data_IF_440774010306
#
_entry.id   IF_440774010306
#
_cell.length_a   1.000
_cell.length_b   1.000
_cell.length_c   1.000
_cell.angle_alpha   90.00
_cell.angle_beta   90.00
_cell.angle_gamma   90.00
#
_symmetry.space_group_name_H-M   'P 1'
#
loop_
_entity.id
_entity.type
_entity.pdbx_description
1 polymer ?
#
# COMPACT_ATOMS: atom_id res chain seq x y z
N UNK A 1 13.08 18.86 21.62
CA UNK A 1 12.36 18.83 20.80
C UNK A 1 12.95 17.18 20.28
N UNK A 2 11.93 16.28 20.29
CA UNK A 2 11.98 14.80 19.51
C UNK A 2 11.59 14.89 18.09
N UNK A 3 12.55 15.35 17.23
CA UNK A 3 12.17 15.34 16.34
C UNK A 3 12.40 13.67 15.39
N UNK A 4 11.26 13.31 15.47
CA UNK A 4 10.64 11.70 15.01
C UNK A 4 11.90 11.72 13.61
N UNK A 5 12.68 10.96 13.24
CA UNK A 5 13.32 10.59 12.18
C UNK A 5 12.39 10.83 11.33
N UNK A 6 12.75 11.23 9.69
CA UNK A 6 12.18 11.23 8.51
C UNK A 6 12.90 9.59 8.27
N UNK A 7 11.74 9.30 7.36
CA UNK A 7 12.37 7.88 6.41
C UNK A 7 12.69 8.10 4.86
N UNK A 8 13.60 7.50 4.07
CA UNK A 8 13.73 7.43 2.88
C UNK A 8 12.77 7.12 2.04
N UNK A 9 12.27 7.92 1.09
CA UNK A 9 10.75 7.92 0.28
C UNK A 9 11.57 6.25 -0.70
N UNK A 10 12.78 6.14 -0.57
CA UNK A 10 13.12 4.99 -1.52
C UNK A 10 13.24 3.69 -1.11
N UNK A 11 14.18 3.87 0.18
CA UNK A 11 14.68 2.69 0.72
C UNK A 11 14.42 2.20 2.36
N UNK A 12 13.34 3.25 2.60
CA UNK A 12 12.68 3.19 4.38
C UNK A 12 14.03 3.78 5.14
N UNK A 13 14.97 3.62 4.97
CA UNK A 13 16.18 3.63 6.27
C UNK A 13 15.81 5.12 6.85
N UNK A 14 15.98 4.94 8.07
CA UNK A 14 16.22 5.99 8.72
C UNK A 14 16.87 6.93 8.58
N UNK A 15 16.43 8.85 8.46
CA UNK A 15 16.90 9.85 7.24
C UNK A 15 16.82 11.01 8.37
N UNK A 16 17.95 12.02 8.32
CA UNK A 16 17.98 13.02 8.84
C UNK A 16 16.97 14.02 8.18
N UNK A 17 16.34 14.75 8.41
CA UNK A 17 15.24 16.08 7.70
C UNK A 17 15.79 16.97 6.36
N UNK A 18 17.00 16.94 7.42
CA UNK A 18 17.60 18.05 6.24
C UNK A 18 18.45 17.45 5.27
N UNK A 19 18.39 15.81 5.16
CA UNK A 19 19.37 15.19 3.90
C UNK A 19 19.23 15.23 2.91
N UNK A 20 19.78 15.82 2.01
CA UNK A 20 19.75 15.89 0.52
C UNK A 20 19.47 15.03 -0.34
N UNK A 21 20.62 13.91 0.49
CA UNK A 21 20.62 12.23 -0.01
C UNK A 21 20.71 11.46 1.04
N UNK A 22 20.04 10.55 1.06
CA UNK A 22 20.15 9.05 1.82
C UNK A 22 21.68 8.76 1.40
N UNK A 23 21.93 8.06 2.67
CA UNK A 23 23.64 8.16 3.71
C UNK A 23 23.69 6.09 3.22
N UNK A 24 22.24 5.55 2.88
CA UNK A 24 21.99 4.06 2.67
C UNK A 24 22.29 4.04 1.47
N UNK A 25 21.28 4.48 0.35
CA UNK A 25 20.62 3.94 -0.77
C UNK A 25 21.33 5.41 -1.88
N UNK A 26 21.66 6.12 -1.66
CA UNK A 26 22.41 7.43 -2.10
C UNK A 26 21.40 8.13 -3.13
N UNK A 27 20.04 7.80 -2.31
CA UNK A 27 19.10 8.52 -3.65
C UNK A 27 19.13 10.05 -3.46
N UNK A 28 18.89 10.84 -4.16
CA UNK A 28 18.58 12.75 -3.96
C UNK A 28 16.82 12.58 -3.49
N UNK A 29 16.80 13.04 -2.62
CA UNK A 29 15.35 13.70 -2.11
C UNK A 29 14.69 14.46 -3.12
N UNK A 30 14.97 15.29 -4.20
CA UNK A 30 14.76 16.15 -4.99
C UNK A 30 14.30 15.02 -5.89
N UNK A 31 14.53 14.10 -6.76
CA UNK A 31 14.17 13.13 -7.33
C UNK A 31 13.07 12.61 -6.85
N UNK A 32 13.03 11.94 -5.83
CA UNK A 32 12.05 11.67 -5.18
C UNK A 32 10.85 12.30 -5.14
N UNK A 33 10.87 13.44 -4.95
CA UNK A 33 9.90 14.27 -4.90
C UNK A 33 9.28 15.00 -5.71
N UNK A 34 10.25 14.73 -7.17
CA UNK A 34 9.64 14.96 -8.11
C UNK A 34 8.86 13.67 -8.98
N UNK A 35 8.46 12.24 -8.49
CA UNK A 35 7.79 11.49 -8.77
C UNK A 35 6.78 11.44 -8.97
N UNK A 36 6.32 10.43 -10.19
CA UNK A 36 4.55 11.01 -9.79
C UNK A 36 4.33 10.22 -8.69
N UNK A 37 2.70 11.02 -8.12
CA UNK A 37 2.08 10.83 -6.76
C UNK A 37 1.35 8.87 -6.48
N UNK A 38 1.05 8.75 -7.55
CA UNK A 38 0.72 7.29 -7.96
C UNK A 38 1.95 6.16 -7.38
N UNK A 39 3.12 6.39 -8.16
CA UNK A 39 3.94 6.01 -7.91
C UNK A 39 4.76 5.66 -6.35
N UNK A 40 4.79 6.99 -5.56
CA UNK A 40 4.77 7.26 -4.20
C UNK A 40 4.32 5.73 -3.85
N UNK A 41 2.64 6.03 -3.84
CA UNK A 41 1.45 5.70 -3.07
C UNK A 41 2.33 3.73 -3.35
N UNK A 42 2.31 3.57 -4.50
CA UNK A 42 2.65 2.62 -4.64
C UNK A 42 3.57 1.70 -4.10
N UNK A 43 4.82 2.62 -4.32
CA UNK A 43 5.90 2.05 -3.30
C UNK A 43 5.88 2.13 -1.72
N UNK A 44 5.16 3.26 -1.43
CA UNK A 44 4.66 3.13 0.02
C UNK A 44 3.97 1.89 0.79
N UNK A 45 3.70 0.96 0.46
CA UNK A 45 3.05 -0.28 0.37
C UNK A 45 4.18 -1.34 1.08
N UNK A 46 5.57 -0.69 0.32
CA UNK A 46 6.53 -1.93 0.78
C UNK A 46 7.12 -1.36 2.22
N UNK A 47 6.39 0.12 2.43
CA UNK A 47 7.04 0.28 4.15
C UNK A 47 6.89 -0.64 5.12
N UNK A 48 7.89 -0.60 6.14
CA UNK A 48 8.31 -1.66 7.23
C UNK A 48 7.22 -1.17 8.05
N UNK A 49 6.67 0.26 8.51
CA UNK A 49 5.85 0.53 9.34
C UNK A 49 4.37 0.34 8.56
N UNK A 50 3.30 -0.54 9.23
CA UNK A 50 2.05 -0.17 9.02
C UNK A 50 1.02 0.60 8.73
N UNK A 51 1.49 1.91 10.17
CA UNK A 51 0.66 2.79 9.38
C UNK A 51 0.63 3.83 8.52
N UNK A 52 2.37 3.63 7.72
CA UNK A 52 2.56 3.81 6.68
C UNK A 52 1.89 3.60 5.25
N UNK A 53 1.93 2.23 5.60
CA UNK A 53 1.28 1.09 4.42
C UNK A 53 -0.65 1.66 4.63
N UNK A 54 -0.69 1.64 5.96
CA UNK A 54 -2.65 2.17 5.64
C UNK A 54 -2.87 3.12 5.55
N UNK A 55 -1.79 4.56 5.57
CA UNK A 55 -2.33 5.43 5.02
C UNK A 55 -2.30 5.29 3.12
N UNK A 56 -1.21 4.61 2.81
CA UNK A 56 -1.00 4.60 1.06
C UNK A 56 -2.31 3.50 0.37
N UNK A 57 -2.51 2.60 1.15
CA UNK A 57 -3.59 2.12 0.82
C UNK A 57 -5.72 2.68 1.25
N UNK A 58 -5.10 3.42 2.01
CA UNK A 58 -6.24 4.71 2.12
C UNK A 58 -6.12 5.07 0.62
N UNK A 59 -5.28 6.36 0.82
CA UNK A 59 -4.71 6.60 -0.47
C UNK A 59 -5.26 6.34 -2.19
N UNK A 60 -4.14 5.08 -2.20
CA UNK A 60 -4.90 4.11 -3.14
C UNK A 60 -6.23 3.82 -3.66
N UNK A 61 -6.80 3.58 -2.37
CA UNK A 61 -9.05 3.25 -2.74
C UNK A 61 -9.29 4.32 -3.10
N UNK A 62 -8.52 5.58 -3.08
CA UNK A 62 -9.45 6.95 -3.44
C UNK A 62 -8.97 7.61 -4.86
N UNK A 63 -7.86 6.99 -5.49
CA UNK A 63 -7.36 7.33 -6.30
C UNK A 63 -7.52 6.51 -7.34
N UNK A 64 -7.58 6.62 -8.57
CA UNK A 64 -7.66 5.53 -10.15
C UNK A 64 -5.86 5.78 -10.63
N UNK A 65 -5.20 4.75 -9.20
CA UNK A 65 -3.82 4.59 -9.68
C UNK A 65 -3.87 3.12 -10.72
N UNK A 66 -3.12 3.26 -11.87
CA UNK A 66 -2.32 2.14 -12.78
C UNK A 66 -1.53 0.92 -12.03
N UNK A 67 -2.48 -0.81 -11.71
CA UNK A 67 -2.01 -1.38 -10.88
C UNK A 67 -1.50 -1.39 -8.95
N UNK A 68 -2.46 -0.58 -8.69
CA UNK A 68 -3.22 -0.47 -7.70
C UNK A 68 -3.70 -1.46 -6.95
N UNK A 69 -4.72 -2.47 -7.49
CA UNK A 69 -5.03 -3.70 -7.15
C UNK A 69 -4.61 -4.86 -6.81
N UNK A 70 -3.27 -4.94 -8.18
CA UNK A 70 -2.44 -5.88 -7.67
C UNK A 70 -0.89 -5.72 -6.36
N UNK A 71 -0.96 -4.48 -6.71
CA UNK A 71 0.23 -4.00 -5.00
C UNK A 71 -0.40 -3.96 -3.72
N UNK A 72 -2.03 -3.27 -3.77
CA UNK A 72 -2.98 -3.60 -2.81
C UNK A 72 -3.31 -5.43 -1.89
N UNK A 73 -3.00 -6.45 -3.22
CA UNK A 73 -2.95 -7.72 -2.52
C UNK A 73 -2.02 -8.42 -2.26
N UNK A 74 -0.59 -7.69 -2.64
CA UNK A 74 0.75 -8.02 -2.65
C UNK A 74 0.67 -7.41 -1.10
N UNK A 75 0.52 -6.08 -0.83
CA UNK A 75 0.39 -5.69 0.46
C UNK A 75 -0.04 -6.51 1.60
N UNK A 76 -1.79 -6.72 1.39
CA UNK A 76 -2.55 -7.97 2.04
C UNK A 76 -1.66 -9.43 2.47
N UNK A 77 -1.09 -9.62 1.50
CA UNK A 77 -0.20 -11.07 1.70
C UNK A 77 0.99 -11.11 2.27
N UNK A 78 1.86 -10.30 2.13
CA UNK A 78 3.09 -10.17 2.79
C UNK A 78 2.78 -9.88 4.19
N UNK A 79 1.87 -9.57 4.48
CA UNK A 79 1.90 -8.87 6.10
C UNK A 79 0.46 -9.37 6.13
N UNK A 80 0.72 -10.49 6.31
CA UNK A 80 -0.88 -11.34 6.47
C UNK A 80 -1.69 -11.52 8.08
N UNK A 81 -0.83 -11.18 8.94
CA UNK A 81 -1.28 -11.09 10.58
C UNK A 81 -1.99 -9.70 10.64
N UNK A 82 -1.64 -8.50 9.86
CA UNK A 82 -2.49 -7.21 9.77
C UNK A 82 -3.46 -7.17 9.31
N UNK A 83 -4.43 -8.02 10.11
CA UNK A 83 -6.14 -8.17 9.82
C UNK A 83 -6.77 -6.91 9.14
N UNK A 84 -6.41 -5.42 10.29
CA UNK A 84 -7.23 -4.30 10.00
C UNK A 84 -6.23 -3.61 8.38
N UNK A 85 -5.06 -4.23 7.96
CA UNK A 85 -5.02 -3.88 6.61
C UNK A 85 -5.15 -4.33 5.40
N UNK A 86 -5.47 -5.85 5.88
CA UNK A 86 -6.24 -6.53 5.18
C UNK A 86 -7.23 -6.31 4.51
N UNK A 87 -8.57 -6.18 5.82
CA UNK A 87 -9.97 -5.54 5.84
C UNK A 87 -9.84 -3.90 5.13
N UNK A 88 -8.81 -3.10 5.02
CA UNK A 88 -9.10 -2.07 4.26
C UNK A 88 -7.90 -2.20 2.98
N UNK A 89 -7.42 -3.00 2.54
CA UNK A 89 -7.51 -3.64 1.46
C UNK A 89 -8.86 -3.94 0.69
N UNK A 90 -9.35 -4.85 0.90
CA UNK A 90 -10.73 -5.12 0.78
C UNK A 90 -11.70 -4.01 0.26
N UNK A 91 -11.67 -2.75 1.39
CA UNK A 91 -12.35 -2.01 1.09
C UNK A 91 -11.90 -1.00 0.06
N UNK A 92 -11.01 -0.91 0.04
CA UNK A 92 -9.82 -0.11 -0.52
C UNK A 92 -10.01 -0.24 -2.73
N UNK A 93 -10.31 -1.60 -2.25
CA UNK A 93 -10.36 -2.73 -3.50
C UNK A 93 -12.02 -2.34 -4.07
N UNK A 94 -12.99 -1.98 -3.98
CA UNK A 94 -14.47 -0.99 -4.52
C UNK A 94 -14.10 0.22 -4.95
N UNK A 95 -12.61 0.99 -4.32
CA UNK A 95 -12.47 2.09 -5.17
C UNK A 95 -12.34 2.50 -6.48
N UNK A 96 -11.96 3.69 -7.26
CA UNK A 96 -12.27 3.71 -8.70
C UNK A 96 -11.36 2.86 -9.39
N UNK A 97 -11.43 2.15 -10.58
CA UNK A 97 -10.50 1.13 -11.39
C UNK A 97 -11.17 0.44 -11.95
N UNK A 98 -10.40 0.01 -12.45
CA UNK A 98 -10.82 -1.63 -13.67
C UNK A 98 -11.70 -2.56 -12.70
N UNK A 99 -13.06 -2.61 -13.64
CA UNK A 99 -13.25 -3.90 -12.81
C UNK A 99 -12.84 -5.24 -12.72
N UNK A 100 -12.08 -5.29 -14.22
CA UNK A 100 -11.44 -6.74 -13.95
C UNK A 100 -10.87 -6.90 -13.32
N UNK A 101 -10.11 -5.58 -13.01
CA UNK A 101 -8.35 -6.01 -12.11
C UNK A 101 -9.18 -6.21 -10.43
N UNK A 102 -9.99 -5.38 -10.22
CA UNK A 102 -10.76 -5.46 -9.35
C UNK A 102 -10.84 -6.62 -8.54
N UNK A 103 -12.05 -7.80 -9.73
CA UNK A 103 -12.67 -8.88 -9.39
C UNK A 103 -11.59 -9.87 -9.24
N UNK A 104 -10.11 -9.77 -10.03
CA UNK A 104 -9.39 -11.03 -10.48
C UNK A 104 -8.66 -10.79 -8.48
N UNK A 105 -7.99 -9.09 -8.20
CA UNK A 105 -7.60 -8.82 -6.98
C UNK A 105 -8.48 -9.56 -5.55
N UNK A 106 -9.48 -9.42 -5.42
CA UNK A 106 -10.81 -9.69 -4.61
C UNK A 106 -10.79 -11.49 -4.65
N UNK A 107 -10.65 -12.32 -5.97
CA UNK A 107 -11.15 -13.51 -6.09
C UNK A 107 -9.45 -14.43 -5.34
N UNK A 108 -8.18 -13.42 -5.83
CA UNK A 108 -6.96 -13.81 -5.25
C UNK A 108 -7.05 -13.65 -3.31
N UNK A 109 -7.76 -12.74 -3.27
CA UNK A 109 -7.38 -12.55 -1.38
C UNK A 109 -8.44 -13.31 -0.88
N UNK A 110 -9.66 -13.75 -1.77
CA UNK A 110 -10.82 -15.27 -1.17
C UNK A 110 -9.73 -16.49 -1.00
N UNK A 111 -8.67 -16.86 -2.10
CA UNK A 111 -8.19 -18.13 -1.83
C UNK A 111 -7.06 -18.06 -1.23
N UNK A 112 -6.00 -16.87 -0.99
CA UNK A 112 -4.38 -17.15 -0.24
C UNK A 112 -4.83 -16.30 0.92
N UNK A 113 -5.31 -15.29 1.16
CA UNK A 113 -5.41 -14.78 2.69
C UNK A 113 -5.34 -15.55 3.62
N UNK A 114 -4.60 -15.89 5.01
CA UNK A 114 -4.29 -16.97 5.63
C UNK A 114 -5.97 -16.79 6.81
N UNK A 115 -5.73 -15.19 7.04
CA UNK A 115 -6.96 -14.79 8.06
C UNK A 115 -8.53 -14.64 7.48
N UNK A 116 -9.14 -15.51 8.41
CA UNK A 116 -10.97 -15.82 7.58
C UNK A 116 -11.13 -14.54 7.74
N UNK A 117 -11.16 -13.54 8.10
CA UNK A 117 -12.04 -12.60 8.02
C UNK A 117 -11.49 -11.57 7.27
N UNK A 118 -10.31 -11.76 6.60
CA UNK A 118 -10.56 -10.85 5.07
C UNK A 118 -10.65 -11.77 3.79
N UNK A 119 -10.64 -13.02 4.04
CA UNK A 119 -11.63 -13.97 3.01
C UNK A 119 -12.66 -13.83 2.87
N UNK A 120 -13.45 -13.81 3.76
CA UNK A 120 -14.77 -13.34 4.17
C UNK A 120 -15.35 -12.17 3.68
N UNK A 121 -14.56 -11.06 4.36
CA UNK A 121 -15.33 -9.63 3.18
C UNK A 121 -14.68 -9.74 2.02
N UNK A 122 -13.47 -10.41 1.54
CA UNK A 122 -13.28 -9.90 0.08
C UNK A 122 -14.19 -11.08 -1.52
N UNK A 123 -14.60 -12.16 -0.25
CA UNK A 123 -16.04 -13.02 -1.16
C UNK A 123 -17.27 -12.05 -1.39
N UNK A 124 -17.31 -11.27 0.07
CA UNK A 124 -18.97 -10.80 -0.16
C UNK A 124 -18.55 -9.11 -0.85
N UNK A 125 -17.17 -8.84 -1.02
CA UNK A 125 -17.38 -7.24 -1.69
C UNK A 125 -16.98 -7.67 -3.14
N UNK A 126 -16.62 -8.97 -3.77
CA UNK A 126 -16.46 -9.32 -4.78
C UNK A 126 -18.04 -10.12 -5.45
N UNK A 127 -19.16 -9.93 -4.80
CA UNK A 127 -20.72 -10.62 -4.86
C UNK A 127 -21.28 -9.23 -5.02
N UNK A 128 -20.69 -8.07 -4.44
CA UNK A 128 -21.98 -6.75 -4.17
C UNK A 128 -21.62 -6.43 -5.77
N UNK A 129 -22.83 -5.84 -6.42
CA UNK A 129 -23.26 -5.34 -7.24
C UNK A 129 -22.01 -4.46 -7.55
#
# INVERSE_FOLDING_TARGET
MSTRPGFCPACFAPLDQSAERCPVCGARMADLSARDYGEKLLHALEHPLADVRLRAILALGRCSVAGAADALVACALCHPVDVVEGLEVVRSLRGPGPDGARRRALARLVREHPAHAVREAARRAAEAP
#
